data_IF_952360504733
#
_entry.id   IF_952360504733
#
_cell.length_a   1.000
_cell.length_b   1.000
_cell.length_c   1.000
_cell.angle_alpha   90.00
_cell.angle_beta   90.00
_cell.angle_gamma   90.00
#
_symmetry.space_group_name_H-M   'P 1'
#
loop_
_entity.id
_entity.type
_entity.pdbx_description
1 polymer ?
#
# COMPACT_ATOMS: atom_id res chain seq x y z
N UNK A 1 0.61 -22.98 24.33
CA UNK A 1 -0.25 -20.85 25.00
C UNK A 1 0.73 -19.71 24.52
N UNK A 2 2.39 -19.70 25.22
CA UNK A 2 3.14 -18.62 24.89
C UNK A 2 3.87 -18.94 23.84
N UNK A 3 3.93 -20.00 23.48
CA UNK A 3 4.98 -19.47 21.78
C UNK A 3 3.66 -19.65 20.83
N UNK A 4 2.49 -20.04 20.65
CA UNK A 4 1.22 -19.39 19.99
C UNK A 4 0.72 -17.75 20.12
N UNK A 5 0.61 -17.14 21.32
CA UNK A 5 1.03 -15.98 21.46
C UNK A 5 2.12 -15.14 20.81
N UNK A 6 3.36 -15.76 21.06
CA UNK A 6 4.51 -15.03 20.22
C UNK A 6 4.58 -15.09 18.43
N UNK A 7 3.81 -16.03 18.26
CA UNK A 7 3.58 -16.46 16.37
C UNK A 7 2.88 -15.61 16.03
N UNK A 8 1.53 -15.50 16.57
CA UNK A 8 0.31 -14.16 16.71
C UNK A 8 0.90 -12.70 16.86
N UNK A 9 1.91 -12.50 17.65
CA UNK A 9 2.35 -11.15 18.13
C UNK A 9 3.22 -11.14 16.71
N UNK A 10 3.91 -11.85 16.80
CA UNK A 10 5.18 -11.84 15.01
C UNK A 10 4.39 -11.88 13.84
N UNK A 11 3.19 -12.45 13.62
CA UNK A 11 2.60 -11.72 12.43
C UNK A 11 1.63 -10.86 12.22
N UNK A 12 0.96 -9.91 13.45
CA UNK A 12 0.82 -8.57 13.55
C UNK A 12 1.64 -7.51 13.68
N UNK A 13 2.88 -7.83 14.03
CA UNK A 13 3.64 -6.77 13.96
C UNK A 13 4.16 -6.95 11.76
N UNK A 14 4.35 -7.81 11.59
CA UNK A 14 4.93 -8.04 10.10
C UNK A 14 3.94 -7.37 9.11
N UNK A 15 2.18 -7.74 9.48
CA UNK A 15 1.58 -7.06 9.03
C UNK A 15 1.31 -5.71 8.64
N UNK A 16 1.37 -4.98 10.00
CA UNK A 16 1.28 -3.80 10.28
C UNK A 16 3.32 -2.82 9.81
N UNK A 17 3.92 -3.68 9.93
CA UNK A 17 5.40 -3.49 8.95
C UNK A 17 4.94 -3.21 7.86
N UNK A 18 4.46 -4.27 7.17
CA UNK A 18 3.85 -4.44 5.80
C UNK A 18 2.95 -2.71 5.35
N UNK A 19 1.43 -3.12 6.00
CA UNK A 19 0.91 -1.87 5.53
C UNK A 19 1.50 -0.54 5.76
N UNK A 20 2.55 -0.32 7.07
CA UNK A 20 3.19 0.86 7.16
C UNK A 20 3.80 1.45 6.03
N UNK A 21 4.77 0.15 5.38
CA UNK A 21 5.82 0.20 4.41
C UNK A 21 5.06 0.72 3.10
N UNK A 22 3.68 0.36 2.86
CA UNK A 22 2.62 0.49 1.81
C UNK A 22 2.03 2.31 2.15
N UNK A 23 1.87 2.47 2.93
CA UNK A 23 1.13 3.64 3.30
C UNK A 23 2.36 4.96 2.94
N UNK A 24 3.39 4.35 3.36
CA UNK A 24 4.53 5.27 3.38
C UNK A 24 4.35 5.98 1.84
N UNK A 25 4.50 4.75 1.06
CA UNK A 25 4.22 4.54 -0.36
C UNK A 25 3.99 6.11 -0.83
N UNK A 26 2.30 6.02 -0.99
CA UNK A 26 1.43 7.12 -0.79
C UNK A 26 2.04 8.47 -0.11
N UNK A 27 2.65 8.21 0.44
CA UNK A 27 2.74 9.63 1.73
C UNK A 27 3.53 10.16 0.90
N UNK A 28 5.10 9.53 0.88
CA UNK A 28 6.17 9.63 0.14
C UNK A 28 5.80 10.24 -1.48
N UNK A 29 5.37 9.71 -2.30
CA UNK A 29 4.73 10.16 -3.22
C UNK A 29 4.15 11.83 -3.52
N UNK A 30 3.08 11.67 -2.67
CA UNK A 30 2.78 12.62 -1.83
C UNK A 30 3.24 14.09 -1.90
N UNK A 31 4.28 13.61 -0.57
CA UNK A 31 4.54 14.93 -0.74
C UNK A 31 6.30 15.23 -1.51
N UNK A 32 6.37 14.52 -1.91
CA UNK A 32 7.93 14.42 -3.09
C UNK A 32 7.53 15.01 -4.76
N UNK A 33 6.98 13.74 -4.66
CA UNK A 33 6.50 13.94 -6.42
C UNK A 33 5.20 14.79 -6.78
N UNK A 34 3.94 14.46 -5.69
CA UNK A 34 2.74 15.45 -6.24
C UNK A 34 2.86 16.71 -5.76
N UNK A 35 4.06 17.01 -4.58
CA UNK A 35 4.07 18.41 -3.82
C UNK A 35 2.98 18.59 -2.50
N UNK A 36 2.43 17.48 -2.15
CA UNK A 36 1.44 18.40 -0.88
C UNK A 36 2.62 18.89 -0.13
N UNK A 37 1.81 19.76 0.60
CA UNK A 37 2.66 19.93 1.79
C UNK A 37 2.88 19.39 2.97
N UNK A 38 4.13 19.27 4.01
CA UNK A 38 3.78 18.30 5.18
C UNK A 38 2.18 18.54 6.04
N UNK A 39 2.23 20.15 6.51
CA UNK A 39 1.16 20.15 7.08
C UNK A 39 -0.63 19.84 6.46
N UNK A 40 -0.20 18.89 5.25
CA UNK A 40 -1.39 19.15 4.65
C UNK A 40 -1.65 17.30 4.05
N UNK A 41 -0.96 16.40 4.58
CA UNK A 41 -1.05 15.20 4.31
C UNK A 41 -0.16 14.15 5.46
N UNK A 42 -0.97 13.22 6.29
CA UNK A 42 -0.56 12.57 7.23
C UNK A 42 -0.89 10.99 6.73
N UNK A 43 0.22 10.11 7.32
CA UNK A 43 -0.16 8.67 7.60
C UNK A 43 -1.15 8.20 8.65
N UNK A 44 -1.75 7.70 8.63
CA UNK A 44 -3.01 7.50 9.46
C UNK A 44 -3.23 5.56 9.68
N UNK A 45 -2.49 5.23 10.92
CA UNK A 45 -2.08 3.92 11.41
C UNK A 45 -3.42 3.67 12.40
N UNK A 46 -3.93 4.35 13.30
CA UNK A 46 -4.61 3.96 14.15
C UNK A 46 -6.08 3.41 13.56
N UNK A 47 -6.79 3.96 12.50
CA UNK A 47 -7.91 3.75 12.06
C UNK A 47 -7.70 2.30 10.22
N UNK A 48 -9.01 2.20 10.63
CA UNK A 48 -8.78 1.02 9.38
C UNK A 48 -9.61 1.18 8.22
N UNK A 49 -9.29 1.21 7.29
CA UNK A 49 -8.52 0.54 6.67
C UNK A 49 -6.97 1.69 7.30
N UNK A 50 -6.04 1.59 7.61
CA UNK A 50 -4.95 2.49 7.47
C UNK A 50 -4.59 3.08 6.10
N UNK A 51 -4.31 4.47 6.25
CA UNK A 51 -4.71 4.79 4.78
C UNK A 51 -3.50 6.41 5.13
N UNK A 52 -3.38 6.72 3.77
CA UNK A 52 -2.63 8.23 3.94
C UNK A 52 -3.78 9.79 3.64
N UNK A 53 -3.80 10.33 4.76
CA UNK A 53 -5.05 11.51 5.11
C UNK A 53 -4.95 12.33 4.09
N UNK A 54 -5.58 13.38 3.79
CA UNK A 54 -5.21 14.80 3.43
C UNK A 54 -6.09 15.66 4.12
N UNK A 55 -5.20 16.91 3.97
CA UNK A 55 -6.06 18.09 5.22
C UNK A 55 -6.48 18.97 4.58
N UNK A 56 -8.48 19.24 4.59
CA UNK A 56 -9.15 19.76 4.20
C UNK A 56 -10.04 20.77 5.48
N UNK A 57 -9.20 22.20 5.50
CA UNK A 57 -10.37 23.04 6.03
C UNK A 57 -10.37 22.70 7.75
N UNK A 58 -9.86 21.86 8.42
CA UNK A 58 -9.97 21.64 9.81
C UNK A 58 -10.52 20.16 9.97
N UNK A 59 -10.74 19.47 9.28
CA UNK A 59 -10.04 17.58 8.53
C UNK A 59 -9.29 17.08 8.91
N UNK A 60 -8.74 15.88 8.89
CA UNK A 60 -8.17 14.88 7.88
C UNK A 60 -9.19 14.37 6.99
N UNK A 61 -9.34 14.02 5.81
CA UNK A 61 -9.85 13.60 4.94
C UNK A 61 -9.01 12.18 4.79
N UNK A 62 -9.62 10.95 4.56
CA UNK A 62 -9.35 9.87 4.09
C UNK A 62 -9.71 9.27 2.60
N UNK A 63 -9.68 8.10 2.08
CA UNK A 63 -9.38 7.54 0.54
C UNK A 63 -11.21 6.86 0.67
N UNK A 64 -11.50 6.84 1.62
CA UNK A 64 -12.97 6.40 2.14
C UNK A 64 -13.96 7.56 1.89
N UNK A 65 -13.79 9.09 1.80
CA UNK A 65 -14.65 9.97 1.62
C UNK A 65 -14.43 10.65 0.18
N UNK A 66 -13.78 9.22 -0.98
CA UNK A 66 -13.50 9.09 -2.27
C UNK A 66 -13.65 10.72 -2.94
N UNK A 67 -15.01 11.35 -2.86
CA UNK A 67 -15.41 12.43 -3.33
C UNK A 67 -14.32 13.80 -3.04
N UNK A 68 -14.70 13.68 -1.33
CA UNK A 68 -13.37 15.24 -1.27
C UNK A 68 -12.76 14.95 -1.13
N UNK A 69 -11.90 13.66 -1.12
CA UNK A 69 -10.21 13.31 -0.75
C UNK A 69 -9.85 13.54 -2.32
N UNK A 70 -10.58 12.76 -3.67
CA UNK A 70 -9.96 13.54 -4.61
C UNK A 70 -9.96 15.37 -5.44
N UNK A 71 -11.52 15.56 -4.70
CA UNK A 71 -11.17 17.24 -4.98
C UNK A 71 -10.01 17.47 -4.35
N UNK A 72 -9.81 16.87 -3.24
CA UNK A 72 -8.80 17.64 -2.43
C UNK A 72 -7.46 17.39 -3.02
N UNK A 73 -6.86 16.09 -3.88
CA UNK A 73 -5.83 15.85 -4.57
C UNK A 73 -5.63 16.52 -5.48
N UNK A 74 -6.47 16.82 -6.34
CA UNK A 74 -6.64 17.53 -7.60
C UNK A 74 -6.35 19.13 -7.33
N UNK A 75 -6.28 19.50 -6.21
CA UNK A 75 -5.58 20.90 -5.97
C UNK A 75 -4.43 21.42 -5.79
N UNK A 76 -3.44 19.70 -6.01
CA UNK A 76 -1.88 19.74 -5.68
C UNK A 76 -1.24 19.20 -7.05
N UNK A 77 -2.92 18.48 -8.10
CA UNK A 77 -2.36 17.97 -9.46
C UNK A 77 -3.66 17.98 -9.86
N UNK A 78 -4.14 19.39 -10.70
CA UNK A 78 -4.57 19.48 -11.38
C UNK A 78 -5.15 18.81 -12.75
N UNK A 79 -3.99 18.61 -13.22
CA UNK A 79 -3.88 17.95 -14.66
C UNK A 79 -3.63 16.08 -14.54
N UNK A 80 -4.05 15.88 -12.94
CA UNK A 80 -3.61 14.17 -12.92
C UNK A 80 -2.81 13.89 -13.17
N UNK A 81 -0.99 14.41 -13.45
CA UNK A 81 -0.12 14.03 -14.07
C UNK A 81 0.58 13.27 -13.20
N UNK A 82 0.37 12.74 -11.87
CA UNK A 82 0.85 12.00 -11.00
C UNK A 82 0.47 10.77 -10.11
N UNK A 83 -1.55 11.38 -10.78
CA UNK A 83 -2.23 10.36 -10.31
C UNK A 83 -1.63 8.78 -9.83
N UNK A 84 -1.43 7.94 -11.12
CA UNK A 84 -1.12 7.40 -11.71
C UNK A 84 0.12 6.17 -10.26
N UNK A 85 1.03 7.47 -10.28
CA UNK A 85 1.84 7.10 -9.36
C UNK A 85 1.54 7.07 -8.01
N UNK A 86 0.72 8.16 -7.67
CA UNK A 86 0.60 8.29 -6.60
C UNK A 86 -0.11 7.00 -5.56
N UNK A 87 -1.55 6.62 -6.69
CA UNK A 87 -2.03 5.31 -6.27
C UNK A 87 -1.07 4.54 -6.30
N UNK A 88 -0.29 3.75 -7.61
CA UNK A 88 0.48 3.22 -7.65
C UNK A 88 1.86 2.83 -6.59
N UNK A 89 2.25 4.00 -5.86
CA UNK A 89 3.59 4.05 -4.82
C UNK A 89 3.17 2.92 -3.42
N UNK A 90 1.94 2.81 -2.94
CA UNK A 90 1.83 2.06 -2.00
C UNK A 90 2.24 0.76 -2.68
N UNK A 91 1.99 -0.17 -3.03
CA UNK A 91 2.61 -0.88 -3.21
C UNK A 91 3.58 -1.39 -3.93
N UNK A 92 4.53 -0.10 -5.05
CA UNK A 92 5.54 -0.38 -5.49
C UNK A 92 6.73 -0.13 -4.12
N UNK A 93 6.37 0.59 -3.23
CA UNK A 93 7.42 0.76 -1.91
C UNK A 93 7.06 -0.08 -1.37
N UNK A 94 6.05 -1.18 -1.03
CA UNK A 94 5.74 -2.12 -0.08
C UNK A 94 6.35 -3.36 -0.71
N UNK A 95 6.51 -3.31 -1.77
CA UNK A 95 7.74 -4.29 -2.68
C UNK A 95 9.04 -3.97 -2.59
N UNK A 96 9.35 -2.91 -3.07
CA UNK A 96 10.59 -2.22 -2.35
C UNK A 96 11.14 -3.28 -1.00
N UNK A 97 10.21 -2.70 -0.11
CA UNK A 97 10.50 -3.03 1.61
C UNK A 97 10.79 -4.34 1.71
N UNK A 98 10.11 -4.91 1.48
CA UNK A 98 9.35 -6.64 1.80
C UNK A 98 10.48 -7.51 0.65
N UNK A 99 10.75 -6.88 -0.33
CA UNK A 99 11.94 -7.84 -0.82
C UNK A 99 13.61 -7.35 -0.39
N UNK A 100 13.70 -6.40 0.05
CA UNK A 100 15.11 -5.45 0.95
C UNK A 100 14.93 -6.63 1.80
N UNK A 101 14.29 -5.79 2.99
CA UNK A 101 14.20 -7.14 4.61
C UNK A 101 14.14 -8.10 4.13
N UNK A 102 13.67 -9.18 3.16
CA UNK A 102 13.65 -10.52 3.28
C UNK A 102 14.91 -10.87 2.79
N UNK A 103 15.50 -10.40 1.74
CA UNK A 103 17.17 -10.88 1.32
C UNK A 103 17.74 -9.87 2.41
N UNK A 104 17.74 -9.25 3.35
CA UNK A 104 18.77 -9.20 4.72
C UNK A 104 18.45 -9.91 5.40
N UNK A 105 17.23 -10.62 5.53
CA UNK A 105 17.12 -11.89 6.69
C UNK A 105 17.61 -13.30 6.29
N UNK A 106 17.71 -13.28 5.09
CA UNK A 106 18.40 -14.43 3.90
C UNK A 106 19.62 -14.33 4.54
N UNK A 107 20.60 -13.19 4.12
CA UNK A 107 21.85 -12.91 4.21
C UNK A 107 22.61 -12.85 5.91
N UNK A 108 21.33 -12.52 6.67
CA UNK A 108 21.94 -12.97 7.94
C UNK A 108 21.40 -14.98 8.82
N UNK A 109 21.07 -15.46 7.62
CA UNK A 109 20.40 -17.18 7.81
C UNK A 109 18.92 -17.34 8.65
N UNK A 110 18.35 -15.97 8.51
CA UNK A 110 17.04 -16.39 9.19
C UNK A 110 15.93 -16.39 8.16
N UNK A 111 16.31 -16.99 7.06
CA UNK A 111 15.53 -17.93 6.33
C UNK A 111 14.06 -18.17 6.29
N UNK A 112 13.59 -18.58 7.53
CA UNK A 112 12.09 -18.38 8.19
C UNK A 112 11.04 -17.36 7.83
N UNK A 113 11.90 -16.17 9.26
CA UNK A 113 11.73 -15.11 8.63
C UNK A 113 11.21 -14.72 7.44
N UNK A 114 12.12 -14.42 6.37
CA UNK A 114 12.19 -13.57 4.84
C UNK A 114 11.11 -14.47 4.62
N UNK A 115 11.02 -15.93 4.24
CA UNK A 115 9.91 -16.51 4.11
C UNK A 115 8.88 -16.44 3.90
N UNK A 116 8.66 -15.65 5.39
CA UNK A 116 7.16 -15.66 6.29
C UNK A 116 6.96 -14.02 5.64
N UNK A 117 7.61 -13.31 5.66
CA UNK A 117 7.62 -11.74 5.01
C UNK A 117 6.71 -12.03 3.86
N UNK A 118 7.66 -12.43 3.06
CA UNK A 118 7.23 -12.82 1.91
C UNK A 118 6.07 -13.50 1.36
N UNK A 119 5.58 -14.33 2.09
CA UNK A 119 4.17 -14.72 2.18
C UNK A 119 3.05 -14.51 2.80
N UNK A 120 3.00 -13.54 3.63
CA UNK A 120 1.86 -12.39 4.31
C UNK A 120 2.11 -11.30 3.52
N UNK A 121 3.03 -10.71 2.55
CA UNK A 121 2.93 -9.54 1.68
C UNK A 121 1.88 -10.25 0.61
N UNK A 122 2.31 -11.23 -0.03
CA UNK A 122 1.42 -11.97 -1.22
C UNK A 122 0.33 -12.44 -0.87
N UNK A 123 -0.35 -12.70 0.48
CA UNK A 123 -1.54 -13.23 0.67
C UNK A 123 -2.19 -11.82 1.28
N UNK A 124 -1.82 -10.54 1.83
CA UNK A 124 -2.11 -9.56 2.31
C UNK A 124 -2.60 -9.25 0.58
N UNK A 125 -1.72 -8.57 -0.19
CA UNK A 125 -1.91 -7.83 -1.51
C UNK A 125 -3.55 -8.61 -1.54
N UNK A 126 -2.88 -10.47 -2.03
CA UNK A 126 -4.01 -10.84 -3.15
C UNK A 126 -5.72 -10.63 -1.78
N UNK A 127 -5.33 -11.07 -0.70
CA UNK A 127 -6.93 -10.39 0.16
C UNK A 127 -7.06 -9.21 -0.17
N UNK A 128 -6.55 -7.90 -0.34
CA UNK A 128 -6.42 -6.59 -0.49
C UNK A 128 -7.24 -6.31 -1.82
N UNK A 129 -6.35 -7.40 -3.08
CA UNK A 129 -7.13 -6.78 -4.21
C UNK A 129 -8.18 -7.28 -4.91
N UNK A 130 -8.15 -8.89 -3.86
CA UNK A 130 -9.95 -9.60 -4.22
C UNK A 130 -11.37 -8.25 -3.57
N UNK A 131 -10.85 -8.23 -2.04
CA UNK A 131 -11.60 -7.13 -1.53
C UNK A 131 -11.80 -5.62 -2.21
N UNK A 132 -10.77 -5.08 -2.64
CA UNK A 132 -10.85 -3.82 -3.57
C UNK A 132 -11.51 -3.97 -4.47
N UNK A 133 -11.80 -5.19 -5.20
CA UNK A 133 -12.71 -5.76 -6.59
C UNK A 133 -13.66 -5.63 -5.94
N UNK A 134 -14.19 -6.52 -5.52
CA UNK A 134 -15.58 -6.58 -4.77
C UNK A 134 -16.23 -5.89 -4.31
N UNK A 135 -16.08 -4.59 -3.31
CA UNK A 135 -16.50 -4.17 -3.16
C UNK A 135 -16.33 -2.53 -3.87
N UNK A 136 -15.62 -2.06 -4.51
CA UNK A 136 -15.79 -1.38 -6.04
C UNK A 136 -16.78 -1.78 -6.86
N UNK A 137 -16.95 -2.80 -7.01
CA UNK A 137 -18.21 -3.30 -8.30
C UNK A 137 -19.42 -3.30 -7.63
N UNK A 138 -19.74 -3.12 -6.30
CA UNK A 138 -20.69 -2.94 -5.24
C UNK A 138 -21.25 -1.66 -4.95
N UNK A 139 -20.15 -0.54 -4.77
CA UNK A 139 -20.01 1.00 -4.11
C UNK A 139 -20.14 1.66 -5.79
N UNK A 140 -19.53 1.04 -6.85
CA UNK A 140 -19.66 1.72 -7.90
C UNK A 140 -18.63 2.95 -7.91
N UNK A 141 -17.83 2.88 -6.94
CA UNK A 141 -16.49 3.87 -6.77
C UNK A 141 -15.20 2.88 -6.27
N UNK A 142 -13.76 3.29 -6.65
CA UNK A 142 -12.95 2.92 -6.41
C UNK A 142 -13.10 2.51 -4.89
N UNK A 143 -12.80 1.60 -3.72
CA UNK A 143 -12.60 1.74 -2.57
C UNK A 143 -11.12 1.26 -2.63
N UNK A 144 -9.95 0.92 -2.87
CA UNK A 144 -8.95 1.18 -2.93
C UNK A 144 -8.02 1.22 -3.92
N UNK A 145 -6.64 1.08 -4.43
CA UNK A 145 -5.53 1.37 -5.06
C UNK A 145 -5.54 0.89 -6.48
N UNK A 146 -6.08 -0.83 -6.32
CA UNK A 146 -5.78 -1.04 -8.04
C UNK A 146 -7.97 -1.17 -8.61
N UNK A 147 -8.70 -1.01 -8.00
CA UNK A 147 -9.75 -0.32 -8.59
C UNK A 147 -9.40 1.14 -8.98
N UNK A 148 -8.78 1.75 -8.45
CA UNK A 148 -8.52 3.63 -8.77
C UNK A 148 -7.49 3.58 -9.92
N UNK A 149 -6.56 2.62 -9.54
CA UNK A 149 -5.64 2.28 -11.03
C UNK A 149 -6.18 2.31 -12.23
N UNK A 150 -7.17 0.92 -11.86
CA UNK A 150 -8.03 0.69 -13.38
C UNK A 150 -8.87 1.64 -13.86
N UNK A 151 -9.79 2.51 -13.09
CA UNK A 151 -10.45 3.50 -13.53
C UNK A 151 -9.66 4.52 -14.11
N UNK A 152 -8.17 5.22 -13.65
CA UNK A 152 -7.05 6.04 -14.38
C UNK A 152 -6.43 5.30 -15.50
N UNK A 153 -6.06 4.20 -15.67
CA UNK A 153 -5.41 3.38 -16.44
C UNK A 153 -5.15 2.11 -16.04
N UNK A 154 -6.06 1.30 -17.02
CA UNK A 154 -5.95 -0.23 -16.90
C UNK A 154 -4.06 -0.74 -16.82
N UNK A 155 -3.47 0.07 -17.59
CA UNK A 155 -2.28 -0.18 -17.99
C UNK A 155 -1.10 0.04 -16.89
N UNK A 156 -1.69 1.07 -15.73
CA UNK A 156 -1.05 1.29 -14.96
C UNK A 156 -1.39 0.66 -13.57
N UNK A 157 -2.32 -0.14 -13.43
CA UNK A 157 -2.98 -1.47 -12.55
C UNK A 157 -2.38 -2.60 -12.85
N UNK A 158 -2.08 -3.20 -14.10
CA UNK A 158 -1.26 -4.06 -14.37
C UNK A 158 -0.21 -3.82 -14.32
N UNK A 159 0.57 -2.79 -14.24
CA UNK A 159 2.02 -2.37 -14.03
C UNK A 159 2.42 -2.84 -12.90
N UNK A 160 1.50 -2.36 -12.17
CA UNK A 160 1.73 -2.39 -10.97
C UNK A 160 1.53 -3.44 -10.00
N UNK A 161 0.60 -4.54 -10.61
CA UNK A 161 0.19 -5.90 -10.45
C UNK A 161 1.67 -6.61 -10.94
N UNK A 162 2.21 -6.39 -11.81
CA UNK A 162 3.68 -6.76 -11.86
C UNK A 162 4.43 -6.88 -11.61
N UNK A 163 4.52 -5.06 -11.15
CA UNK A 163 5.93 -4.87 -10.36
C UNK A 163 5.75 -4.99 -9.12
N UNK A 164 4.68 -5.71 -8.59
CA UNK A 164 4.92 -6.33 -7.10
C UNK A 164 4.90 -7.89 -7.30
N UNK A 165 4.39 -8.49 -7.75
CA UNK A 165 3.91 -10.04 -8.05
C UNK A 165 5.74 -10.65 -8.67
N UNK A 166 5.70 -10.17 -9.16
CA UNK A 166 7.17 -10.76 -10.02
C UNK A 166 8.31 -10.72 -8.94
N UNK A 167 8.78 -9.74 -8.60
CA UNK A 167 10.00 -9.63 -7.38
C UNK A 167 9.58 -10.34 -6.35
N UNK A 168 8.42 -10.24 -5.82
CA UNK A 168 8.16 -11.10 -4.46
C UNK A 168 8.10 -13.00 -4.74
N UNK A 169 7.89 -13.19 -6.40
CA UNK A 169 8.18 -14.47 -6.75
C UNK A 169 9.55 -15.04 -6.99
N UNK A 170 10.15 -13.73 -7.18
CA UNK A 170 11.78 -14.24 -7.88
C UNK A 170 12.36 -14.42 -6.26
N UNK A 171 12.17 -13.33 -5.18
CA UNK A 171 13.10 -13.38 -3.86
C UNK A 171 11.93 -14.81 -3.53
N UNK A 172 10.96 -15.24 -3.64
CA UNK A 172 10.57 -16.22 -2.66
C UNK A 172 11.03 -17.64 -3.00
N UNK A 173 11.76 -17.70 -4.79
CA UNK A 173 12.34 -18.81 -5.16
C UNK A 173 13.54 -18.86 -4.67
N UNK A 174 13.93 -18.02 -4.40
CA UNK A 174 15.41 -18.00 -3.89
C UNK A 174 15.95 -18.41 -2.60
N UNK A 175 14.85 -17.91 -1.48
CA UNK A 175 15.12 -18.42 -0.48
C UNK A 175 14.66 -19.77 -0.26
#
# INVERSE_FOLDING_TARGET
MLALLWNFLGVVVVVLGITFIHELGHYLTGRWVVGIPAAEIKLVMAEFPPHAALWDNGEWVGPDEFERYSERYEEHDPDYTHLELYIGAGELVQTLGVVTIAAIFAGLGLHSMAVSIVLISLLMTGLYLAWDVLLSLYSGHPVGDYSALWLATPLAAVGVVLGFLIPHVLIYLWL
#
